data_IF_050112479169
#
_entry.id   IF_050112479169
#
_cell.length_a   1.000
_cell.length_b   1.000
_cell.length_c   1.000
_cell.angle_alpha   90.00
_cell.angle_beta   90.00
_cell.angle_gamma   90.00
#
_symmetry.space_group_name_H-M   'P 1'
#
loop_
_entity.id
_entity.type
_entity.pdbx_description
1 polymer ?
#
# COMPACT_ATOMS: atom_id res chain seq x y z
N UNK A 1 -36.41 -9.58 33.01
CA UNK A 1 -35.58 -9.04 31.44
C UNK A 1 -34.37 -10.06 31.74
N UNK A 2 -34.52 -10.92 31.27
CA UNK A 2 -33.71 -12.61 30.86
C UNK A 2 -32.77 -12.65 29.66
N UNK A 3 -31.81 -12.09 29.34
CA UNK A 3 -31.15 -12.14 28.67
C UNK A 3 -30.38 -12.95 28.24
N UNK A 4 -31.05 -13.64 26.98
CA UNK A 4 -31.09 -14.94 26.28
C UNK A 4 -29.50 -15.31 25.99
N UNK A 5 -28.50 -15.84 26.84
CA UNK A 5 -27.24 -16.03 25.96
C UNK A 5 -27.44 -16.92 24.92
N UNK A 6 -27.27 -16.62 23.68
CA UNK A 6 -26.93 -17.61 22.83
C UNK A 6 -25.85 -18.38 23.16
N UNK A 7 -25.95 -19.63 23.38
CA UNK A 7 -24.62 -20.70 23.54
C UNK A 7 -24.72 -21.04 21.84
N UNK A 8 -23.24 -20.73 20.97
CA UNK A 8 -22.20 -21.26 20.11
C UNK A 8 -22.35 -23.09 20.24
N UNK A 9 -22.77 -23.52 19.35
CA UNK A 9 -22.44 -25.11 19.49
C UNK A 9 -20.76 -25.79 19.66
N UNK A 10 -20.57 -26.35 20.21
CA UNK A 10 -19.22 -26.42 20.57
C UNK A 10 -18.56 -27.37 18.82
N UNK A 11 -17.27 -26.22 18.39
CA UNK A 11 -16.90 -27.06 17.18
C UNK A 11 -16.67 -28.40 16.85
N UNK A 12 -16.48 -29.00 15.40
CA UNK A 12 -16.31 -30.58 15.25
C UNK A 12 -14.95 -30.70 15.89
N UNK A 13 -15.17 -31.80 16.21
CA UNK A 13 -13.63 -32.61 16.99
C UNK A 13 -12.33 -32.55 15.83
N UNK A 14 -11.00 -32.06 15.90
CA UNK A 14 -10.17 -32.11 15.38
C UNK A 14 -9.79 -30.48 14.72
N UNK A 15 -10.44 -29.95 14.90
CA UNK A 15 -10.47 -27.81 14.83
C UNK A 15 -9.66 -27.54 15.79
N UNK A 16 -8.04 -27.38 16.04
CA UNK A 16 -7.99 -26.50 17.42
C UNK A 16 -8.45 -25.20 18.09
N UNK A 17 -9.04 -25.39 19.04
CA UNK A 17 -9.86 -24.27 19.10
C UNK A 17 -9.11 -22.72 19.89
N UNK A 18 -8.24 -23.06 19.39
CA UNK A 18 -7.04 -21.61 19.93
C UNK A 18 -5.94 -21.15 18.84
N UNK A 19 -5.74 -21.03 17.48
CA UNK A 19 -4.69 -20.90 17.14
C UNK A 19 -4.25 -19.55 17.96
N UNK A 20 -3.39 -19.87 18.96
CA UNK A 20 -2.67 -19.40 19.65
C UNK A 20 -0.74 -19.08 18.51
N UNK A 21 -0.93 -17.72 19.02
CA UNK A 21 0.57 -17.26 18.40
C UNK A 21 1.42 -17.82 19.36
N UNK A 22 2.31 -18.91 18.68
CA UNK A 22 3.26 -19.99 19.40
C UNK A 22 4.73 -18.64 19.89
N UNK A 23 4.93 -18.71 21.03
CA UNK A 23 6.25 -17.51 21.52
C UNK A 23 7.31 -18.33 21.07
N UNK A 24 8.36 -17.44 20.30
CA UNK A 24 9.27 -17.91 19.43
C UNK A 24 9.74 -18.81 20.37
N UNK A 25 10.13 -18.45 21.66
CA UNK A 25 11.20 -19.17 23.28
C UNK A 25 10.77 -20.94 22.76
N UNK A 26 9.18 -20.96 22.81
CA UNK A 26 8.74 -22.33 23.06
C UNK A 26 9.20 -23.49 21.89
N UNK A 27 9.87 -22.64 20.48
CA UNK A 27 9.91 -23.57 19.09
C UNK A 27 11.60 -23.43 18.84
N UNK A 28 11.99 -24.84 18.94
CA UNK A 28 13.41 -24.97 18.27
C UNK A 28 13.73 -25.46 17.06
N UNK A 29 12.64 -25.92 16.36
CA UNK A 29 12.51 -26.76 15.12
C UNK A 29 11.60 -25.89 14.33
N UNK A 30 12.21 -25.79 12.84
CA UNK A 30 11.07 -25.45 11.86
C UNK A 30 9.89 -26.37 11.69
N UNK A 31 8.34 -25.49 12.07
CA UNK A 31 6.89 -26.36 11.74
C UNK A 31 7.19 -27.38 10.10
N UNK A 32 7.68 -26.19 9.38
CA UNK A 32 7.83 -26.62 7.81
C UNK A 32 8.58 -28.32 7.91
N UNK A 33 10.24 -28.13 8.16
CA UNK A 33 10.57 -28.52 7.06
C UNK A 33 11.76 -29.30 8.47
N UNK A 34 11.28 -28.84 9.56
CA UNK A 34 12.03 -29.89 11.06
C UNK A 34 13.31 -29.58 11.31
N UNK A 35 14.19 -28.64 10.66
CA UNK A 35 15.28 -28.12 10.86
C UNK A 35 15.57 -27.39 12.05
N UNK A 36 16.24 -27.45 13.08
CA UNK A 36 17.08 -26.39 13.93
C UNK A 36 16.97 -24.99 13.82
N UNK A 37 16.36 -24.33 14.27
CA UNK A 37 16.64 -22.67 14.46
C UNK A 37 17.72 -22.71 15.57
N UNK A 38 18.53 -21.76 13.89
CA UNK A 38 19.90 -21.34 14.84
C UNK A 38 19.93 -19.53 14.51
N UNK A 39 21.71 -19.14 14.52
CA UNK A 39 21.62 -17.87 14.78
C UNK A 39 21.40 -17.48 12.92
N UNK A 40 21.74 -18.24 11.72
CA UNK A 40 21.14 -18.27 10.36
C UNK A 40 19.62 -18.44 10.04
N UNK A 41 19.19 -19.31 10.65
CA UNK A 41 18.00 -19.47 10.55
C UNK A 41 17.11 -18.69 11.41
N UNK A 42 16.51 -18.05 11.00
CA UNK A 42 15.60 -16.93 11.56
C UNK A 42 14.07 -17.53 11.87
N UNK A 43 13.37 -17.30 13.17
CA UNK A 43 12.05 -17.68 13.03
C UNK A 43 11.39 -16.47 12.74
N UNK A 44 10.20 -16.72 11.75
CA UNK A 44 8.90 -16.37 11.16
C UNK A 44 7.57 -16.80 11.31
N UNK A 45 6.50 -16.23 11.61
CA UNK A 45 5.23 -16.79 12.13
C UNK A 45 4.23 -16.74 10.86
N UNK A 46 3.67 -17.75 10.29
CA UNK A 46 3.18 -17.64 9.34
C UNK A 46 1.48 -17.16 9.79
N UNK A 47 0.80 -15.51 9.11
CA UNK A 47 -0.29 -15.03 9.25
C UNK A 47 -1.26 -15.45 9.69
N UNK A 48 -1.73 -16.63 8.92
CA UNK A 48 -3.10 -17.87 8.63
C UNK A 48 -2.80 -18.81 9.73
N UNK A 49 -1.84 -19.32 10.09
CA UNK A 49 -1.84 -20.52 10.79
C UNK A 49 -1.23 -20.24 12.20
N UNK A 50 -0.31 -19.51 11.93
CA UNK A 50 0.42 -18.68 13.71
C UNK A 50 1.58 -19.83 14.14
N UNK A 51 1.87 -20.85 13.30
CA UNK A 51 3.36 -21.55 13.08
C UNK A 51 4.34 -20.73 13.09
N UNK A 52 5.89 -21.68 13.33
CA UNK A 52 6.87 -20.48 13.31
C UNK A 52 7.81 -21.47 12.51
N UNK A 53 7.77 -20.82 11.38
CA UNK A 53 8.82 -21.62 10.46
C UNK A 53 10.28 -21.01 9.57
N UNK A 54 11.35 -21.23 8.82
CA UNK A 54 11.94 -20.55 8.49
C UNK A 54 11.86 -19.78 7.22
N UNK A 55 12.59 -18.88 6.43
CA UNK A 55 12.16 -18.25 5.65
C UNK A 55 12.49 -18.98 4.08
N UNK A 56 13.18 -20.08 4.17
CA UNK A 56 12.78 -21.14 3.06
C UNK A 56 10.92 -22.04 2.87
N UNK A 57 10.32 -21.99 4.02
CA UNK A 57 9.01 -22.75 4.21
C UNK A 57 7.87 -21.53 4.39
N UNK A 58 8.93 -20.03 4.37
CA UNK A 58 7.66 -19.00 4.16
C UNK A 58 7.54 -18.13 2.72
N UNK A 59 8.27 -18.28 1.75
CA UNK A 59 9.37 -17.52 1.10
C UNK A 59 7.73 -16.66 -0.02
N UNK A 60 6.60 -17.57 0.43
CA UNK A 60 5.68 -16.93 -0.72
C UNK A 60 4.66 -15.98 0.31
N UNK A 61 3.58 -15.09 -0.21
CA UNK A 61 2.74 -14.64 0.64
C UNK A 61 1.44 -14.27 -0.12
N UNK A 62 0.25 -14.44 0.70
CA UNK A 62 -1.07 -14.56 0.46
C UNK A 62 -1.53 -13.33 0.84
N UNK A 63 -3.23 -12.95 -0.15
CA UNK A 63 -4.45 -11.68 0.57
C UNK A 63 -4.18 -12.84 1.44
N UNK A 64 -5.15 -12.58 2.81
CA UNK A 64 -5.91 -13.30 4.00
C UNK A 64 -6.91 -12.15 4.45
N UNK A 65 -8.44 -12.67 4.11
CA UNK A 65 -9.49 -11.89 5.29
C UNK A 65 -9.08 -11.32 6.17
N UNK A 66 -9.22 -10.06 6.73
CA UNK A 66 -9.26 -9.05 8.18
C UNK A 66 -9.37 -10.37 9.10
N UNK A 67 -10.62 -10.75 9.05
CA UNK A 67 -10.84 -11.63 10.47
C UNK A 67 -9.89 -13.15 10.65
N UNK A 68 -9.11 -13.43 9.27
CA UNK A 68 -8.41 -14.64 9.69
C UNK A 68 -6.75 -14.49 9.94
N UNK A 69 -6.72 -13.15 9.47
CA UNK A 69 -4.94 -12.69 10.12
C UNK A 69 -4.81 -12.97 11.74
N UNK A 70 -4.14 -13.57 11.79
CA UNK A 70 -3.99 -13.78 13.36
C UNK A 70 -2.37 -12.69 13.25
N UNK A 71 -2.54 -12.08 14.29
CA UNK A 71 -1.53 -10.92 14.87
C UNK A 71 -0.87 -10.98 16.12
N UNK A 72 0.18 -10.51 16.47
CA UNK A 72 1.28 -11.06 17.86
C UNK A 72 -0.38 -10.54 18.97
N UNK A 73 -0.49 -11.49 19.67
CA UNK A 73 -1.40 -10.36 20.94
C UNK A 73 -1.06 -9.26 21.66
N UNK A 74 0.43 -9.54 21.82
CA UNK A 74 1.39 -8.74 22.68
C UNK A 74 1.80 -7.44 21.86
N UNK A 75 1.80 -7.05 20.86
CA UNK A 75 2.11 -6.11 19.59
C UNK A 75 0.65 -5.54 18.70
N UNK A 76 -0.20 -5.14 19.43
CA UNK A 76 -1.56 -4.61 18.90
C UNK A 76 -1.53 -3.24 18.58
N UNK A 77 -0.29 -2.84 18.53
CA UNK A 77 -0.44 -1.33 18.10
C UNK A 77 0.33 -1.69 16.55
N UNK A 78 1.02 -2.72 16.20
CA UNK A 78 1.29 -2.84 14.75
C UNK A 78 -0.19 -3.17 13.94
N UNK A 79 -0.67 -2.10 13.22
CA UNK A 79 -1.84 -2.60 12.48
C UNK A 79 -1.40 -3.83 11.28
N UNK A 80 -1.77 -4.47 11.19
CA UNK A 80 -1.80 -5.59 9.90
C UNK A 80 -2.44 -4.72 8.77
N UNK A 81 -2.42 -4.56 7.86
CA UNK A 81 -2.95 -3.91 6.31
C UNK A 81 -3.36 -5.14 5.66
N UNK A 82 -4.63 -5.24 5.73
CA UNK A 82 -5.66 -6.86 5.13
C UNK A 82 -5.06 -6.65 3.54
N UNK A 83 -5.10 -5.11 3.08
CA UNK A 83 -4.73 -5.17 1.67
C UNK A 83 -3.71 -5.61 1.18
N UNK A 84 -2.82 -5.79 2.09
CA UNK A 84 -1.27 -6.16 1.57
C UNK A 84 -1.12 -7.60 1.66
N UNK A 85 -0.48 -8.25 0.81
CA UNK A 85 -0.10 -9.73 1.08
C UNK A 85 0.76 -10.22 2.17
N UNK A 86 0.26 -11.05 3.10
CA UNK A 86 0.87 -11.43 4.72
C UNK A 86 1.47 -12.69 4.30
N UNK A 87 2.61 -12.65 4.80
CA UNK A 87 3.45 -14.22 4.97
C UNK A 87 2.65 -15.03 5.48
N UNK A 88 2.91 -16.23 4.75
CA UNK A 88 2.24 -17.44 4.85
C UNK A 88 3.29 -18.32 4.53
N UNK A 89 3.18 -19.99 5.35
CA UNK A 89 3.87 -21.04 4.87
C UNK A 89 3.09 -21.48 3.29
N UNK A 90 4.31 -22.61 2.92
CA UNK A 90 3.92 -23.11 1.53
C UNK A 90 2.43 -24.06 1.87
N UNK A 91 1.92 -24.68 3.22
CA UNK A 91 0.98 -25.10 2.99
C UNK A 91 -0.37 -24.20 2.65
N UNK A 92 -0.15 -23.37 3.56
CA UNK A 92 -0.76 -22.40 3.98
C UNK A 92 -1.11 -21.48 2.48
N UNK A 93 -0.22 -21.56 1.43
CA UNK A 93 -0.32 -20.74 0.58
C UNK A 93 -1.22 -21.19 -0.68
N UNK A 94 -0.96 -22.77 -0.67
CA UNK A 94 -1.34 -23.77 -1.26
C UNK A 94 -3.35 -23.66 -1.40
N UNK A 95 -3.29 -23.52 0.75
CA UNK A 95 -4.44 -23.67 0.75
C UNK A 95 -5.38 -21.98 0.62
N UNK A 96 -4.34 -21.42 0.39
CA UNK A 96 -5.38 -19.79 0.17
C UNK A 96 -5.64 -19.95 -1.42
N UNK A 97 -4.78 -20.19 -2.35
CA UNK A 97 -4.34 -20.23 -3.68
C UNK A 97 -6.00 -19.77 -4.56
N UNK A 98 -7.15 -20.76 -4.37
CA UNK A 98 -8.19 -20.82 -4.68
C UNK A 98 -8.74 -19.60 -4.58
N UNK A 99 -8.74 -18.51 -3.63
CA UNK A 99 -9.36 -17.81 -3.30
C UNK A 99 -8.91 -16.39 -3.40
N UNK A 100 -7.34 -16.30 -4.33
CA UNK A 100 -6.43 -15.20 -4.05
C UNK A 100 -7.34 -14.28 -5.09
N UNK A 101 -8.46 -14.67 -6.24
CA UNK A 101 -8.50 -14.16 -7.43
C UNK A 101 -9.69 -13.37 -6.70
N UNK A 102 -10.71 -14.26 -5.82
CA UNK A 102 -11.60 -13.59 -5.36
C UNK A 102 -10.87 -12.07 -4.23
N UNK A 103 -10.33 -12.56 -3.48
CA UNK A 103 -9.45 -11.45 -2.32
C UNK A 103 -8.79 -10.52 -3.17
N UNK A 104 -7.95 -10.64 -4.42
CA UNK A 104 -7.40 -9.46 -5.21
C UNK A 104 -8.80 -8.64 -5.52
N UNK A 105 -9.59 -8.99 -6.30
CA UNK A 105 -10.94 -8.11 -6.57
C UNK A 105 -11.48 -7.43 -5.67
N UNK A 106 -11.73 -8.21 -4.47
CA UNK A 106 -12.40 -7.57 -3.00
C UNK A 106 -11.40 -6.70 -2.04
N UNK A 107 -10.20 -7.20 -2.29
CA UNK A 107 -9.58 -6.71 -0.87
C UNK A 107 -8.35 -5.56 -1.71
N UNK A 108 -8.58 -5.56 -3.31
CA UNK A 108 -7.96 -4.52 -3.51
C UNK A 108 -8.44 -3.31 -3.43
N UNK A 109 -8.02 -2.57 -2.89
CA UNK A 109 -7.70 -0.89 -3.16
C UNK A 109 -6.58 -1.20 -3.56
N UNK A 110 -6.97 -0.44 -5.21
CA UNK A 110 -5.78 -0.49 -6.11
C UNK A 110 -4.91 0.51 -5.54
N UNK A 111 -3.12 -0.52 -6.06
CA UNK A 111 -2.43 0.41 -5.06
C UNK A 111 -2.80 1.66 -5.84
N UNK A 112 -2.17 2.61 -4.96
CA UNK A 112 -2.01 4.07 -5.19
C UNK A 112 -1.68 4.32 -6.38
N UNK A 113 -0.73 3.52 -6.76
CA UNK A 113 0.08 3.67 -8.41
C UNK A 113 -0.79 3.92 -9.78
N UNK A 114 -2.35 2.63 -9.18
CA UNK A 114 -2.84 2.32 -11.08
C UNK A 114 -3.68 3.18 -10.29
N UNK A 115 -4.21 3.90 -9.21
CA UNK A 115 -5.41 5.03 -9.13
C UNK A 115 -5.40 6.06 -9.98
N UNK A 116 -6.44 5.93 -10.57
CA UNK A 116 -6.77 7.51 -11.83
C UNK A 116 -6.87 8.46 -11.31
N UNK A 117 -6.20 9.94 -11.12
CA UNK A 117 -5.40 11.17 -10.84
C UNK A 117 -6.79 11.85 -11.39
N UNK A 118 -8.07 11.71 -11.11
CA UNK A 118 -9.04 12.81 -11.53
C UNK A 118 -8.39 14.12 -11.42
N UNK A 119 -8.58 14.48 -12.48
CA UNK A 119 -8.23 16.51 -12.50
C UNK A 119 -9.03 17.21 -12.77
N UNK A 120 -10.08 17.34 -12.04
CA UNK A 120 -11.33 18.28 -11.88
C UNK A 120 -11.18 19.85 -12.25
N UNK A 121 -11.27 20.11 -13.87
CA UNK A 121 -11.15 20.91 -14.89
C UNK A 121 -11.48 21.92 -14.21
N UNK A 122 -13.05 21.86 -13.74
CA UNK A 122 -13.79 22.99 -13.31
C UNK A 122 -13.41 23.47 -11.45
N UNK A 123 -13.29 24.80 -11.55
CA UNK A 123 -12.73 25.36 -10.06
C UNK A 123 -11.51 25.79 -9.33
N UNK A 124 -11.43 26.59 -8.16
CA UNK A 124 -10.61 27.10 -7.49
C UNK A 124 -9.04 26.35 -7.52
N UNK A 125 -9.13 24.89 -7.67
CA UNK A 125 -8.40 23.80 -7.03
C UNK A 125 -7.17 23.99 -8.46
N UNK A 126 -7.78 24.15 -9.44
CA UNK A 126 -6.91 24.81 -11.18
C UNK A 126 -5.77 25.68 -10.95
N UNK A 127 -5.91 26.52 -9.85
CA UNK A 127 -5.39 27.87 -9.49
C UNK A 127 -4.50 28.12 -8.75
N UNK A 128 -5.08 27.26 -7.30
CA UNK A 128 -4.61 27.12 -6.40
C UNK A 128 -3.99 26.09 -6.07
N UNK A 129 -2.89 25.49 -5.73
CA UNK A 129 -1.98 24.64 -5.65
C UNK A 129 -1.15 24.97 -4.06
N UNK A 130 -2.03 24.30 -2.96
CA UNK A 130 -1.14 23.95 -1.91
C UNK A 130 0.49 23.84 -2.17
N UNK A 131 1.34 24.31 -1.30
CA UNK A 131 2.58 24.25 -1.41
C UNK A 131 2.68 22.92 0.09
N UNK A 132 2.14 22.90 0.39
CA UNK A 132 2.32 21.40 1.48
C UNK A 132 1.38 20.44 0.90
N UNK A 133 1.88 19.38 0.74
CA UNK A 133 1.43 18.32 -0.19
C UNK A 133 2.66 16.78 0.70
N UNK A 134 2.59 15.79 1.04
CA UNK A 134 2.84 14.51 1.83
C UNK A 134 2.37 13.64 0.52
N UNK A 135 1.66 13.77 -0.49
CA UNK A 135 1.51 11.98 -1.37
C UNK A 135 1.64 12.45 -2.58
N UNK A 136 2.27 11.48 -3.96
CA UNK A 136 2.59 11.32 -4.58
C UNK A 136 1.89 12.22 -5.53
N UNK A 137 0.28 11.60 -5.39
CA UNK A 137 -1.05 11.54 -5.99
C UNK A 137 -1.15 13.80 -6.11
N UNK A 138 -1.02 13.88 -5.30
CA UNK A 138 -1.33 15.51 -4.94
C UNK A 138 -0.13 16.81 -5.99
N UNK A 139 1.11 15.94 -5.65
CA UNK A 139 2.27 16.38 -6.63
C UNK A 139 1.71 16.32 -7.94
N UNK A 140 1.36 14.83 -8.54
CA UNK A 140 0.96 14.68 -9.90
C UNK A 140 -0.27 15.70 -10.48
N UNK A 141 -1.16 15.63 -9.43
CA UNK A 141 -2.47 16.51 -9.72
C UNK A 141 -2.46 18.04 -9.83
N UNK A 142 -1.49 18.70 -9.38
CA UNK A 142 -0.80 20.26 -9.54
C UNK A 142 0.16 20.07 -10.81
N UNK A 143 1.06 19.60 -11.30
CA UNK A 143 1.40 19.14 -12.11
C UNK A 143 0.59 19.55 -13.25
N UNK A 144 -0.08 18.45 -13.32
CA UNK A 144 -1.28 18.58 -14.38
C UNK A 144 -2.17 19.72 -14.82
N UNK A 145 -2.47 20.20 -13.74
CA UNK A 145 -3.42 21.74 -13.58
C UNK A 145 -2.34 22.38 -13.97
N UNK A 146 -0.54 22.77 -13.86
CA UNK A 146 0.32 23.94 -14.59
C UNK A 146 0.41 23.38 -15.73
N UNK A 147 0.56 22.33 -16.29
CA UNK A 147 0.49 22.56 -17.61
C UNK A 147 -0.32 22.39 -18.27
N UNK A 148 -1.93 22.27 -17.99
CA UNK A 148 -3.42 22.17 -18.46
C UNK A 148 -3.31 24.00 -18.87
N UNK A 149 -2.98 24.98 -17.45
CA UNK A 149 -2.70 25.71 -17.61
C UNK A 149 -1.98 26.95 -18.63
N UNK A 150 -0.99 26.17 -18.96
CA UNK A 150 -0.32 26.74 -19.94
C UNK A 150 -0.41 26.25 -21.32
N UNK A 151 -1.25 25.15 -21.62
CA UNK A 151 -1.69 24.44 -22.80
C UNK A 151 -2.63 24.78 -23.19
N UNK A 152 -3.57 25.51 -22.51
CA UNK A 152 -5.21 25.47 -22.55
C UNK A 152 -5.71 26.58 -23.74
N UNK A 153 -7.30 26.34 -24.50
CA UNK A 153 -7.17 27.23 -25.64
C UNK A 153 -7.64 28.95 -25.20
N UNK A 154 -7.03 29.58 -25.45
CA UNK A 154 -7.37 30.92 -24.94
C UNK A 154 -5.60 31.77 -23.93
N UNK A 155 -4.81 30.61 -23.97
CA UNK A 155 -3.44 31.14 -23.18
C UNK A 155 -2.87 32.48 -24.31
N UNK A 156 -3.08 33.45 -23.48
CA UNK A 156 -1.93 34.93 -23.95
C UNK A 156 -0.65 33.72 -24.59
N UNK A 157 0.15 34.68 -25.51
CA UNK A 157 0.92 33.56 -26.69
C UNK A 157 2.30 33.83 -25.49
N UNK A 158 2.60 34.86 -24.62
CA UNK A 158 3.46 35.14 -24.02
C UNK A 158 3.77 34.35 -22.67
N UNK A 159 2.67 33.61 -21.98
CA UNK A 159 2.41 32.84 -20.98
C UNK A 159 2.64 31.58 -21.19
N UNK A 160 2.68 31.07 -22.68
CA UNK A 160 3.10 29.83 -23.39
C UNK A 160 3.66 28.87 -23.15
N UNK A 161 3.97 27.86 -23.03
CA UNK A 161 5.38 27.30 -23.16
C UNK A 161 6.00 27.39 -24.30
N UNK A 162 7.55 28.04 -24.52
CA UNK A 162 7.52 28.24 -26.15
C UNK A 162 7.96 26.40 -26.27
N UNK A 163 7.29 25.97 -27.45
CA UNK A 163 7.72 24.90 -28.38
C UNK A 163 9.26 24.59 -28.40
N UNK A 164 10.16 25.75 -28.92
CA UNK A 164 11.48 25.31 -28.94
C UNK A 164 12.13 24.73 -27.76
N UNK A 165 11.90 25.31 -26.67
CA UNK A 165 11.96 24.69 -25.44
C UNK A 165 11.43 23.40 -24.79
N UNK A 166 10.39 23.21 -25.34
CA UNK A 166 10.07 21.51 -24.97
C UNK A 166 10.48 20.17 -26.33
N UNK A 167 10.68 20.46 -27.21
CA UNK A 167 11.39 19.87 -28.12
C UNK A 167 12.50 19.14 -27.97
N UNK A 168 13.20 19.90 -27.39
CA UNK A 168 14.83 19.42 -27.02
C UNK A 168 14.79 19.12 -25.39
N UNK A 169 13.82 19.75 -24.71
CA UNK A 169 13.92 19.01 -23.16
C UNK A 169 13.98 17.22 -22.93
N UNK A 170 14.59 16.88 -21.92
CA UNK A 170 14.30 15.81 -21.44
C UNK A 170 13.82 15.70 -20.22
N UNK A 171 12.76 16.11 -19.51
CA UNK A 171 12.20 16.82 -18.49
C UNK A 171 11.55 17.74 -18.51
N UNK A 172 10.44 18.02 -17.26
CA UNK A 172 10.22 19.49 -16.73
C UNK A 172 9.63 19.37 -15.70
N UNK A 173 10.39 19.97 -14.76
CA UNK A 173 10.73 20.21 -13.45
C UNK A 173 9.31 21.25 -12.90
N UNK A 174 8.32 21.42 -12.29
CA UNK A 174 7.24 22.03 -11.83
C UNK A 174 7.59 22.30 -10.15
N UNK A 175 7.95 23.61 -10.08
CA UNK A 175 8.29 23.63 -8.82
C UNK A 175 6.96 24.66 -8.07
N UNK A 176 6.63 24.50 -7.32
CA UNK A 176 5.56 25.46 -6.45
C UNK A 176 5.90 26.26 -5.45
N UNK A 177 6.28 27.94 -5.80
CA UNK A 177 7.02 28.32 -4.44
C UNK A 177 5.51 29.06 -3.85
N UNK A 178 5.91 29.49 -2.22
CA UNK A 178 4.49 30.76 -1.59
C UNK A 178 5.37 31.45 -1.40
N UNK A 179 4.63 32.71 -2.23
CA UNK A 179 5.03 33.91 -2.35
C UNK A 179 4.49 35.00 -1.40
N UNK A 180 4.42 35.25 -0.29
CA UNK A 180 4.22 36.20 0.85
C UNK A 180 2.74 36.91 0.12
N UNK A 181 2.72 37.32 -1.10
CA UNK A 181 1.44 38.58 -1.53
C UNK A 181 0.88 37.56 -2.61
N UNK A 182 -0.17 36.39 -2.33
CA UNK A 182 -0.70 36.30 -3.14
C UNK A 182 -0.67 36.05 -4.57
N UNK A 183 0.40 35.37 -5.46
CA UNK A 183 0.51 35.12 -6.48
C UNK A 183 1.64 34.22 -6.75
N UNK A 184 0.99 32.61 -7.14
CA UNK A 184 1.73 31.57 -6.89
C UNK A 184 2.09 31.75 -8.72
N UNK A 185 3.44 31.49 -8.53
CA UNK A 185 4.57 31.68 -9.47
C UNK A 185 4.85 30.28 -9.86
N UNK A 186 4.52 29.56 -10.84
CA UNK A 186 5.03 28.29 -11.27
C UNK A 186 6.12 28.61 -11.96
N UNK A 187 7.85 28.30 -11.43
CA UNK A 187 8.79 28.24 -12.37
C UNK A 187 9.01 27.09 -12.67
N UNK A 188 9.32 26.78 -14.27
CA UNK A 188 10.17 25.86 -15.11
C UNK A 188 11.52 25.76 -14.42
N UNK A 189 12.20 24.66 -14.49
CA UNK A 189 13.44 24.60 -14.71
C UNK A 189 13.63 23.30 -15.77
N UNK A 190 14.36 23.70 -16.64
CA UNK A 190 14.80 22.62 -17.67
C UNK A 190 15.68 21.94 -16.95
N UNK A 191 16.05 20.79 -16.94
CA UNK A 191 17.15 20.01 -16.88
C UNK A 191 18.18 19.93 -18.42
N UNK A 192 19.15 20.57 -18.52
CA UNK A 192 19.83 20.75 -19.48
C UNK A 192 21.07 20.41 -18.92
N UNK A 193 21.82 19.12 -18.12
CA UNK A 193 22.56 19.01 -17.47
C UNK A 193 22.86 17.78 -18.83
N UNK A 194 24.58 18.09 -19.05
CA UNK A 194 25.25 16.25 -20.08
C UNK A 194 25.11 15.11 -19.47
#
# INVERSE_FOLDING_TARGET
LSKMMRQSAPPPPGVPTTVRWIPDAEVSVCFGCQLLFDWVRRKHHCRFCGHVLCELCTSQRSLIREEEILTNPERQYLSVNAHNPQRVCDACHEQLAPQQEELRTSLHRPSNAVQQNEVKESGPQRFFNSPYSFTLREEIRKATYSVKNFTFQGVVKDQSIPLPLLTHAKGIAVRTELLVFAVLVIRFSLDSSP
#
